data_IF_574347568244
#
_entry.id   IF_574347568244
#
_cell.length_a   1.000
_cell.length_b   1.000
_cell.length_c   1.000
_cell.angle_alpha   90.00
_cell.angle_beta   90.00
_cell.angle_gamma   90.00
#
_symmetry.space_group_name_H-M   'P 1'
#
loop_
_entity.id
_entity.type
_entity.pdbx_description
1 polymer ?
#
# COMPACT_ATOMS: atom_id res chain seq x y z
N UNK A 1 2.67 -16.81 -10.98
CA UNK A 1 2.58 -15.93 -11.35
C UNK A 1 2.16 -14.15 -10.77
N UNK A 2 3.17 -13.96 -10.21
CA UNK A 2 3.46 -13.04 -9.06
C UNK A 2 3.90 -11.63 -10.17
N UNK A 3 4.98 -11.85 -11.50
CA UNK A 3 5.15 -11.27 -12.29
C UNK A 3 3.96 -10.72 -13.25
N UNK A 4 3.03 -11.57 -13.43
CA UNK A 4 1.63 -10.61 -14.45
C UNK A 4 1.00 -10.37 -13.58
N UNK A 5 0.30 -10.45 -12.44
CA UNK A 5 0.20 -9.64 -11.15
C UNK A 5 0.87 -8.33 -10.83
N UNK A 6 2.04 -8.66 -10.77
CA UNK A 6 2.60 -6.68 -10.95
C UNK A 6 2.48 -6.36 -11.94
N UNK A 7 2.37 -6.42 -12.93
CA UNK A 7 2.26 -5.91 -14.11
C UNK A 7 0.82 -5.36 -14.21
N UNK A 8 -0.46 -5.99 -13.51
CA UNK A 8 -1.23 -5.23 -13.42
C UNK A 8 -1.73 -4.03 -12.27
N UNK A 9 -0.87 -4.27 -11.16
CA UNK A 9 -0.98 -3.38 -10.33
C UNK A 9 -0.44 -2.30 -10.51
N UNK A 10 0.74 -2.09 -11.27
CA UNK A 10 1.67 -1.27 -11.42
C UNK A 10 1.51 -0.29 -12.99
N UNK A 11 0.64 -0.75 -13.40
CA UNK A 11 -0.49 -0.29 -14.79
C UNK A 11 -0.51 1.89 -14.55
N UNK A 12 -0.24 2.19 -15.62
CA UNK A 12 -0.47 4.08 -15.23
C UNK A 12 -1.76 4.21 -14.61
N UNK A 13 -1.83 5.58 -13.88
CA UNK A 13 -0.84 6.60 -14.23
C UNK A 13 0.53 6.34 -13.28
N UNK A 14 1.79 6.45 -13.84
CA UNK A 14 3.21 6.33 -13.27
C UNK A 14 3.38 7.49 -12.32
N UNK A 15 3.39 7.26 -10.87
CA UNK A 15 4.37 8.30 -10.28
C UNK A 15 5.38 8.02 -9.41
N UNK A 16 6.44 8.49 -9.16
CA UNK A 16 7.52 8.23 -8.11
C UNK A 16 6.85 7.74 -6.45
N UNK A 17 7.43 6.69 -6.22
CA UNK A 17 6.77 5.96 -5.22
C UNK A 17 7.90 5.86 -3.98
N UNK A 18 7.88 5.91 -2.63
CA UNK A 18 9.33 5.79 -1.76
C UNK A 18 9.27 3.77 -1.67
N UNK A 19 8.43 2.78 -2.50
CA UNK A 19 8.48 1.65 -2.77
C UNK A 19 8.33 0.88 -1.77
N UNK A 20 8.99 1.48 -0.09
CA UNK A 20 8.73 0.95 1.25
C UNK A 20 8.63 1.71 2.48
N UNK A 21 6.99 2.92 1.97
CA UNK A 21 6.63 3.74 3.24
C UNK A 21 5.70 3.58 4.48
N UNK A 22 5.81 1.84 5.12
CA UNK A 22 5.47 1.12 6.06
C UNK A 22 5.94 2.00 7.33
N UNK A 23 5.21 2.06 8.55
CA UNK A 23 5.21 2.95 9.87
C UNK A 23 6.84 2.85 10.53
N UNK A 24 7.80 2.32 10.27
CA UNK A 24 9.10 2.09 10.32
C UNK A 24 9.63 2.96 9.56
N UNK A 25 9.49 3.21 8.53
CA UNK A 25 10.27 4.46 7.48
C UNK A 25 9.28 5.66 7.44
N UNK A 26 8.76 6.04 8.14
CA UNK A 26 7.92 7.15 8.92
C UNK A 26 8.23 8.40 10.14
N UNK A 27 8.21 9.19 9.68
CA UNK A 27 9.07 10.11 10.86
C UNK A 27 7.89 11.59 10.89
N UNK A 28 7.89 12.38 12.49
CA UNK A 28 7.03 13.18 12.19
C UNK A 28 8.07 14.14 13.19
N UNK A 29 8.19 15.55 12.87
CA UNK A 29 8.61 16.80 12.90
C UNK A 29 7.98 17.86 12.93
N UNK A 30 7.92 18.68 14.02
CA UNK A 30 7.04 19.98 13.70
C UNK A 30 5.65 20.15 13.35
N UNK A 31 4.75 19.19 13.40
CA UNK A 31 3.75 18.85 12.99
C UNK A 31 3.40 18.19 11.62
N UNK A 32 4.85 18.16 10.58
CA UNK A 32 4.94 17.41 9.28
C UNK A 32 5.51 16.05 9.46
N UNK A 33 4.72 15.40 8.30
CA UNK A 33 5.34 13.95 8.08
C UNK A 33 6.38 13.96 6.60
N UNK A 34 7.26 13.34 7.69
CA UNK A 34 8.14 12.75 6.02
C UNK A 34 8.41 10.93 6.20
N UNK A 35 9.26 10.83 4.79
CA UNK A 35 9.84 9.43 4.84
C UNK A 35 10.86 9.67 4.82
N UNK A 36 11.32 8.65 5.27
CA UNK A 36 13.13 8.25 5.42
C UNK A 36 13.02 6.60 4.71
N UNK A 37 14.72 6.03 4.18
CA UNK A 37 15.40 5.34 3.58
C UNK A 37 14.48 4.32 2.31
N UNK A 38 15.04 5.93 1.33
CA UNK A 38 14.48 5.90 0.01
C UNK A 38 15.23 5.05 -0.78
N UNK A 39 15.41 3.83 -0.07
CA UNK A 39 16.03 2.89 -1.25
C UNK A 39 15.85 1.92 -2.19
N UNK A 40 14.47 2.01 -1.62
CA UNK A 40 13.26 1.26 -2.79
C UNK A 40 12.37 1.86 -3.83
N UNK A 41 13.22 3.35 -3.48
CA UNK A 41 12.34 4.40 -4.49
C UNK A 41 12.37 3.71 -5.97
N UNK A 42 10.96 3.46 -6.71
CA UNK A 42 10.44 3.75 -7.87
C UNK A 42 9.48 3.95 -8.36
N UNK A 43 9.33 3.67 -10.15
CA UNK A 43 8.30 4.48 -10.90
C UNK A 43 7.24 3.25 -10.93
N UNK A 44 6.02 3.49 -10.43
CA UNK A 44 4.77 2.66 -10.07
C UNK A 44 3.49 3.49 -10.34
N UNK A 45 2.09 2.62 -10.30
CA UNK A 45 1.20 3.10 -9.78
C UNK A 45 0.41 3.62 -8.32
N UNK A 46 0.65 4.93 -8.15
CA UNK A 46 0.63 5.21 -7.01
C UNK A 46 -0.66 4.54 -5.77
N UNK A 47 -1.51 4.20 -5.89
CA UNK A 47 -2.31 3.11 -5.86
C UNK A 47 -1.65 1.92 -4.79
N UNK A 48 -0.40 1.51 -5.43
CA UNK A 48 0.33 0.49 -4.77
C UNK A 48 0.81 0.60 -3.56
N UNK A 49 1.78 2.27 -3.49
CA UNK A 49 1.98 2.61 -1.85
C UNK A 49 0.78 2.96 -1.17
N UNK A 50 0.05 3.27 -1.57
CA UNK A 50 -1.32 3.98 -0.63
C UNK A 50 -1.51 2.71 -0.43
N UNK A 51 -1.87 1.75 -0.66
CA UNK A 51 -1.99 0.82 0.02
C UNK A 51 -1.33 -0.18 0.69
N UNK A 52 -0.11 -0.31 0.63
CA UNK A 52 0.85 -0.75 0.88
C UNK A 52 1.24 0.02 2.79
N UNK A 53 1.25 1.73 2.85
CA UNK A 53 0.80 2.36 3.45
C UNK A 53 -0.05 2.16 4.64
N UNK A 54 -1.53 2.11 3.98
CA UNK A 54 -2.14 1.85 4.94
C UNK A 54 -2.59 0.43 5.55
N UNK A 55 -2.29 -0.93 5.05
CA UNK A 55 -2.38 -1.67 5.26
C UNK A 55 -1.42 -2.15 6.32
N UNK A 56 -0.28 -1.41 6.54
CA UNK A 56 0.86 -2.06 7.35
C UNK A 56 0.33 -1.18 8.80
N UNK A 57 -0.07 0.37 8.37
CA UNK A 57 0.18 1.48 9.35
C UNK A 57 -1.29 1.06 10.55
N UNK A 58 -2.45 0.78 10.04
CA UNK A 58 -3.46 0.68 10.92
C UNK A 58 -4.42 -1.02 11.35
N UNK A 59 -4.93 -0.81 12.26
CA UNK A 59 -5.41 -1.90 12.77
C UNK A 59 -6.40 -2.86 11.42
N UNK A 60 -6.98 -3.99 11.23
CA UNK A 60 -7.97 -3.92 10.19
C UNK A 60 -9.29 -3.41 10.61
N UNK A 61 -9.60 -2.89 11.72
CA UNK A 61 -10.79 -2.00 12.42
C UNK A 61 -10.62 -0.33 11.88
N UNK A 62 -9.63 0.20 11.79
CA UNK A 62 -9.21 1.27 11.81
C UNK A 62 -9.45 1.44 10.33
N UNK A 63 -8.72 0.71 9.69
CA UNK A 63 -8.46 0.62 8.16
C UNK A 63 -9.87 1.05 7.16
N UNK A 64 -11.08 -0.01 8.12
CA UNK A 64 -12.14 0.13 7.45
C UNK A 64 -13.33 0.88 7.85
N UNK A 65 -12.67 1.42 9.26
CA UNK A 65 -13.34 2.46 9.01
C UNK A 65 -13.29 3.88 8.53
N UNK A 66 -11.84 4.19 7.61
CA UNK A 66 -11.70 5.67 7.29
C UNK A 66 -10.64 5.20 6.20
N UNK A 67 -10.46 4.23 5.47
CA UNK A 67 -10.23 4.07 3.87
C UNK A 67 -10.78 5.09 3.10
N UNK A 68 -11.78 4.58 2.76
CA UNK A 68 -12.81 5.27 1.99
C UNK A 68 -12.22 6.85 2.14
N UNK A 69 -12.38 7.63 3.11
CA UNK A 69 -12.16 8.88 3.65
C UNK A 69 -10.76 9.35 2.85
N UNK A 70 -9.89 8.25 3.21
CA UNK A 70 -7.96 8.43 3.22
C UNK A 70 -7.87 8.46 1.65
N UNK A 71 -8.81 7.57 0.91
CA UNK A 71 -8.23 7.28 -0.33
C UNK A 71 -8.92 8.93 -1.21
N UNK A 72 -10.04 9.74 -1.12
CA UNK A 72 -10.27 10.90 -1.36
C UNK A 72 -9.50 12.17 -1.02
N UNK A 73 -8.96 11.66 0.76
CA UNK A 73 -7.74 12.69 0.84
C UNK A 73 -6.62 12.68 -0.15
N UNK A 74 -6.25 10.95 -0.10
CA UNK A 74 -4.80 11.34 -0.84
C UNK A 74 -5.48 11.56 -2.59
N UNK A 75 -5.95 11.26 -2.79
CA UNK A 75 -6.77 11.52 -4.65
C UNK A 75 -6.27 13.19 -4.57
N UNK A 76 -7.03 13.83 -3.88
CA UNK A 76 -7.06 15.55 -3.76
C UNK A 76 -5.82 15.62 -3.57
N UNK A 77 -4.91 15.49 -2.42
CA UNK A 77 -3.85 15.88 -2.47
C UNK A 77 -2.38 15.50 -3.28
N UNK A 78 -2.77 14.23 -3.93
CA UNK A 78 -1.76 14.52 -5.23
C UNK A 78 -1.95 14.62 -6.33
N UNK A 79 -3.43 15.24 -6.68
CA UNK A 79 -3.46 16.59 -7.97
C UNK A 79 -3.22 17.36 -7.69
N UNK A 80 -3.44 18.57 -6.33
CA UNK A 80 -3.21 19.41 -5.88
C UNK A 80 -1.59 19.85 -5.80
N UNK A 81 -0.81 18.51 -5.65
CA UNK A 81 0.78 18.86 -5.70
C UNK A 81 1.15 18.47 -6.99
N UNK A 82 -0.15 18.47 -8.29
CA UNK A 82 0.93 18.06 -9.81
C UNK A 82 0.95 16.56 -10.23
N UNK A 83 0.27 15.71 -8.47
CA UNK A 83 0.24 14.15 -9.48
C UNK A 83 -0.82 14.12 -10.22
N UNK A 84 -0.99 12.90 -10.69
CA UNK A 84 -2.35 12.86 -11.72
C UNK A 84 -3.48 12.62 -11.04
N UNK A 85 -4.93 13.49 -11.66
CA UNK A 85 -6.19 12.97 -11.12
C UNK A 85 -6.73 11.50 -11.46
N UNK A 86 -7.12 11.17 -10.06
CA UNK A 86 -7.23 9.56 -10.11
C UNK A 86 -8.77 9.70 -9.81
N UNK A 87 -9.42 8.79 -10.73
CA UNK A 87 -10.89 8.54 -10.89
C UNK A 87 -11.39 7.39 -9.30
N UNK A 88 -12.19 8.11 -8.57
CA UNK A 88 -12.19 7.81 -6.87
C UNK A 88 -12.91 6.13 -7.36
N UNK A 89 -12.91 5.70 -7.81
CA UNK A 89 -14.04 3.87 -8.38
C UNK A 89 -12.37 3.22 -8.93
N UNK A 90 -12.10 3.94 -9.53
CA UNK A 90 -10.74 3.25 -10.19
C UNK A 90 -9.86 2.88 -8.87
N UNK A 91 -9.16 4.15 -8.61
CA UNK A 91 -8.68 4.10 -7.05
C UNK A 91 -8.71 3.29 -5.87
N UNK A 92 -10.22 2.83 -6.10
CA UNK A 92 -10.54 1.76 -5.19
C UNK A 92 -10.46 0.75 -5.56
N UNK A 93 -10.37 0.19 -6.72
CA UNK A 93 -10.37 -1.16 -7.68
C UNK A 93 -8.47 -1.34 -7.51
N UNK A 94 -7.92 0.02 -7.61
CA UNK A 94 -6.04 -0.02 -7.49
C UNK A 94 -6.04 -0.18 -6.29
N UNK A 95 -6.38 0.23 -5.16
CA UNK A 95 -6.10 0.24 -3.48
C UNK A 95 -6.21 -1.37 -3.26
N UNK A 96 -7.26 -1.95 -3.76
CA UNK A 96 -7.59 -3.30 -3.48
C UNK A 96 -6.56 -4.44 -4.16
N UNK A 97 -6.06 -4.09 -5.53
CA UNK A 97 -5.54 -4.84 -6.18
C UNK A 97 -4.02 -4.59 -5.82
N UNK A 98 -3.84 -3.25 -5.08
CA UNK A 98 -2.32 -3.04 -4.20
C UNK A 98 -2.05 -3.89 -3.13
N UNK A 99 -2.79 -4.29 -2.18
CA UNK A 99 -2.97 -4.36 -1.12
C UNK A 99 -2.30 -6.16 -1.75
N UNK A 100 -2.24 -6.87 -1.86
CA UNK A 100 -1.27 -8.17 -2.59
C UNK A 100 0.32 -7.37 -2.50
N UNK A 101 0.75 -6.21 -2.74
CA UNK A 101 1.92 -6.06 -2.39
C UNK A 101 2.14 -5.93 -0.86
N UNK A 102 0.88 -4.97 0.19
CA UNK A 102 1.63 -5.56 1.31
C UNK A 102 1.73 -6.86 1.88
N UNK A 103 1.26 -7.81 1.24
CA UNK A 103 0.94 -9.17 1.55
C UNK A 103 2.68 -9.85 1.30
N UNK A 104 2.83 -9.68 0.33
CA UNK A 104 4.29 -10.39 0.18
C UNK A 104 5.19 -9.16 0.88
N UNK A 105 5.25 -8.13 0.66
CA UNK A 105 6.48 -7.29 1.56
C UNK A 105 6.16 -8.13 2.92
N UNK A 106 4.90 -7.99 3.75
CA UNK A 106 5.34 -8.53 5.02
C UNK A 106 5.47 -10.26 5.20
N UNK A 107 4.89 -10.87 4.31
CA UNK A 107 5.49 -11.93 4.35
C UNK A 107 7.03 -12.28 4.25
N UNK A 108 7.69 -11.39 3.30
CA UNK A 108 9.20 -11.83 3.25
C UNK A 108 9.44 -11.34 4.46
N UNK A 109 8.91 -10.51 5.03
CA UNK A 109 9.69 -9.84 6.36
C UNK A 109 9.34 -10.77 7.45
N UNK A 110 8.73 -11.32 7.64
CA UNK A 110 8.27 -12.43 8.88
C UNK A 110 8.93 -13.76 8.45
N UNK A 111 8.80 -14.36 7.21
CA UNK A 111 9.75 -15.19 6.77
C UNK A 111 10.74 -15.76 6.75
N UNK A 112 11.51 -14.74 6.35
CA UNK A 112 13.17 -14.40 6.47
C UNK A 112 13.76 -14.37 7.64
N UNK A 113 12.92 -13.70 8.44
CA UNK A 113 13.48 -12.76 9.80
C UNK A 113 14.64 -11.90 9.54
N UNK A 114 15.10 -11.45 10.61
CA UNK A 114 15.98 -10.65 10.89
C UNK A 114 15.89 -9.06 10.68
N UNK A 115 14.68 -8.84 9.95
CA UNK A 115 14.51 -7.35 9.09
C UNK A 115 13.91 -6.53 10.33
N UNK A 116 12.85 -7.38 10.73
CA UNK A 116 12.70 -6.47 11.86
C UNK A 116 12.11 -7.44 12.81
N UNK A 117 11.93 -6.77 14.48
CA UNK A 117 11.40 -7.98 15.58
C UNK A 117 10.41 -8.26 14.93
N UNK A 118 10.24 -9.83 15.89
CA UNK A 118 9.46 -10.94 15.48
C UNK A 118 7.92 -11.17 15.29
N UNK A 119 7.48 -9.73 16.72
CA UNK A 119 6.16 -9.62 16.77
C UNK A 119 5.55 -8.30 15.67
N UNK A 120 6.17 -7.58 15.31
CA UNK A 120 5.91 -6.49 14.66
C UNK A 120 5.85 -6.93 12.91
N UNK A 121 6.55 -7.74 13.19
CA UNK A 121 7.15 -8.71 11.17
C UNK A 121 5.52 -9.59 11.16
N UNK A 122 5.20 -10.13 12.53
CA UNK A 122 4.22 -11.10 12.30
C UNK A 122 3.08 -10.04 12.51
N UNK A 123 2.83 -9.09 13.15
CA UNK A 123 1.62 -8.45 13.39
C UNK A 123 1.58 -7.52 11.77
N UNK A 124 2.49 -7.04 11.32
CA UNK A 124 2.21 -6.90 9.75
C UNK A 124 1.70 -7.75 8.40
N UNK A 125 2.42 -9.17 9.12
CA UNK A 125 1.59 -9.99 8.24
C UNK A 125 0.07 -10.18 8.97
N UNK A 126 -0.12 -10.53 9.66
CA UNK A 126 -1.59 -10.86 10.10
C UNK A 126 -2.71 -9.56 9.27
N UNK A 127 -2.28 -8.10 9.38
CA UNK A 127 -2.82 -6.98 8.65
C UNK A 127 -2.63 -7.12 7.62
N UNK A 128 -2.25 -7.75 6.57
CA UNK A 128 -2.07 -7.76 5.37
C UNK A 128 -2.84 -9.12 5.11
N UNK A 129 -3.03 -10.08 5.73
CA UNK A 129 -3.88 -11.42 5.56
C UNK A 129 -5.07 -10.39 5.58
N UNK A 130 -5.58 -10.31 6.47
CA UNK A 130 -7.01 -9.29 6.72
C UNK A 130 -7.19 -8.41 5.84
N UNK A 131 -6.46 -7.63 5.41
CA UNK A 131 -6.52 -6.85 4.39
C UNK A 131 -6.69 -7.31 2.87
N UNK A 132 -6.19 -8.70 2.89
CA UNK A 132 -6.52 -9.57 1.35
C UNK A 132 -8.05 -10.04 1.10
N UNK A 133 -8.91 -10.60 2.57
CA UNK A 133 -10.03 -10.51 2.74
C UNK A 133 -11.13 -9.41 3.05
N UNK A 134 -10.90 -8.45 3.34
CA UNK A 134 -11.39 -7.28 3.73
C UNK A 134 -11.69 -6.82 1.94
N UNK A 135 -10.69 -6.81 1.45
CA UNK A 135 -10.75 -6.03 0.23
C UNK A 135 -11.26 -6.79 -0.99
N UNK A 136 -11.23 -8.44 -0.97
CA UNK A 136 -11.64 -9.06 -1.98
C UNK A 136 -9.92 -9.41 -2.89
N UNK A 137 -9.09 -8.95 -2.79
CA UNK A 137 -8.28 -9.01 -3.17
C UNK A 137 -7.83 -9.78 -4.37
N UNK A 138 -7.54 -11.33 -4.12
CA UNK A 138 -7.36 -12.64 -4.78
C UNK A 138 -8.78 -12.30 -5.56
N UNK A 139 -9.91 -12.20 -5.78
CA UNK A 139 -11.13 -12.38 -6.69
C UNK A 139 -11.31 -11.14 -7.55
N UNK A 140 -10.87 -9.78 -7.43
CA UNK A 140 -10.56 -8.83 -8.01
C UNK A 140 -9.24 -8.95 -9.39
N UNK A 141 -7.80 -9.59 -8.53
CA UNK A 141 -6.94 -9.64 -9.42
C UNK A 141 -7.20 -10.91 -10.61
N UNK A 142 -7.77 -11.79 -10.24
CA UNK A 142 -8.03 -12.95 -11.17
C UNK A 142 -8.78 -12.09 -11.94
N UNK A 143 -9.41 -11.62 -11.43
CA UNK A 143 -10.62 -10.74 -13.28
C UNK A 143 -9.70 -9.73 -14.10
N UNK A 144 -8.67 -9.30 -13.29
CA UNK A 144 -7.88 -8.60 -14.01
C UNK A 144 -6.72 -9.19 -14.98
N UNK A 145 -6.15 -10.09 -15.03
CA UNK A 145 -5.30 -10.99 -15.50
C UNK A 145 -5.97 -11.74 -16.92
#
# INVERSE_FOLDING_TARGET
NYRAVAHVIDRPPYTVMHGDAHPGNVYFRNGEAGLLDWQAVRRGHPGRELAYTLVTSMTPVDRRATQDDLLDVYRNALAAHGGPELDRDELWNRYRQGALYAYVAALITAGMGGMQAEDIALAGLRRAVAALEDLDTVALLTRSL
#
